data_IF_030481304862
#
_entry.id   IF_030481304862
#
_cell.length_a   1.000
_cell.length_b   1.000
_cell.length_c   1.000
_cell.angle_alpha   90.00
_cell.angle_beta   90.00
_cell.angle_gamma   90.00
#
_symmetry.space_group_name_H-M   'P 1'
#
loop_
_entity.id
_entity.type
_entity.pdbx_description
1 polymer ?
#
# COMPACT_ATOMS: atom_id res chain seq x y z
N UNK A 1 12.35 -31.39 -17.95
CA UNK A 1 11.32 -31.39 -16.91
C UNK A 1 9.97 -30.72 -17.70
N UNK A 2 8.62 -31.51 -17.01
CA UNK A 2 7.55 -31.17 -17.73
C UNK A 2 7.42 -29.46 -16.72
N UNK A 3 6.81 -28.69 -17.70
CA UNK A 3 6.28 -27.00 -16.64
C UNK A 3 5.45 -27.31 -16.14
N UNK A 4 5.44 -26.95 -14.76
CA UNK A 4 3.93 -26.67 -13.62
C UNK A 4 3.25 -26.29 -14.49
N UNK A 5 1.93 -26.99 -14.13
CA UNK A 5 0.34 -26.11 -14.47
C UNK A 5 -0.12 -26.27 -12.95
N UNK A 6 -0.73 -25.19 -13.41
CA UNK A 6 -2.01 -24.67 -12.16
C UNK A 6 -2.86 -25.98 -12.26
N UNK A 7 -3.50 -26.32 -11.50
CA UNK A 7 -4.38 -27.76 -11.11
C UNK A 7 -5.78 -27.38 -9.88
N UNK A 8 -4.87 -26.15 -9.32
CA UNK A 8 -5.95 -25.92 -8.34
C UNK A 8 -6.07 -24.47 -7.98
N UNK A 9 -7.25 -24.05 -6.76
CA UNK A 9 -7.83 -22.70 -6.96
C UNK A 9 -6.34 -21.71 -6.74
N UNK A 10 -5.74 -22.06 -6.30
CA UNK A 10 -4.41 -21.54 -5.36
C UNK A 10 -3.26 -21.43 -6.71
N UNK A 11 -3.01 -23.06 -7.08
CA UNK A 11 -2.11 -22.87 -8.43
C UNK A 11 -3.18 -21.88 -9.46
N UNK A 12 -4.02 -22.17 -9.30
CA UNK A 12 -4.17 -20.56 -10.81
C UNK A 12 -4.62 -19.74 -10.38
N UNK A 13 -4.62 -18.78 -9.62
CA UNK A 13 -4.37 -17.81 -8.65
C UNK A 13 -2.69 -17.14 -9.13
N UNK A 14 -1.83 -18.27 -8.53
CA UNK A 14 -0.23 -18.21 -8.54
C UNK A 14 -0.23 -17.73 -10.42
N UNK A 15 -0.88 -18.57 -10.66
CA UNK A 15 -0.36 -18.20 -12.39
C UNK A 15 -1.23 -16.97 -12.84
N UNK A 16 -2.47 -16.63 -12.73
CA UNK A 16 -3.03 -15.54 -12.85
C UNK A 16 -2.55 -14.02 -12.31
N UNK A 17 -1.57 -14.38 -11.19
CA UNK A 17 -0.59 -13.52 -10.48
C UNK A 17 0.65 -13.03 -11.66
N UNK A 18 1.05 -14.19 -12.64
CA UNK A 18 1.97 -14.05 -13.51
C UNK A 18 3.29 -14.87 -12.98
N UNK A 19 3.00 -15.56 -12.20
CA UNK A 19 3.77 -16.38 -11.23
C UNK A 19 4.25 -18.01 -11.94
N UNK A 20 4.58 -18.70 -11.97
CA UNK A 20 4.86 -19.98 -11.77
C UNK A 20 5.78 -20.56 -10.23
N UNK A 21 5.70 -22.03 -10.92
CA UNK A 21 6.50 -23.27 -9.82
C UNK A 21 7.77 -23.62 -10.58
N UNK A 22 8.70 -23.59 -9.74
CA UNK A 22 10.20 -24.82 -9.92
C UNK A 22 10.04 -25.94 -8.93
N UNK A 23 9.97 -27.11 -8.99
CA UNK A 23 9.86 -27.89 -8.13
C UNK A 23 11.31 -28.68 -7.86
N UNK A 24 12.29 -28.02 -8.71
CA UNK A 24 13.57 -28.99 -8.54
C UNK A 24 14.23 -27.36 -6.85
N UNK A 25 14.02 -26.70 -6.79
CA UNK A 25 14.22 -25.74 -5.71
C UNK A 25 13.10 -25.36 -4.77
N UNK A 26 11.61 -26.10 -5.07
CA UNK A 26 10.80 -25.67 -4.35
C UNK A 26 10.15 -24.14 -4.06
N UNK A 27 10.57 -23.22 -5.28
CA UNK A 27 10.48 -21.87 -5.39
C UNK A 27 9.47 -21.14 -6.68
N UNK A 28 8.52 -20.50 -5.68
CA UNK A 28 7.57 -19.37 -6.77
C UNK A 28 8.85 -18.47 -7.28
N UNK A 29 7.86 -18.06 -9.04
CA UNK A 29 9.07 -17.20 -9.71
C UNK A 29 8.07 -16.61 -10.79
N UNK A 30 8.69 -15.62 -11.46
CA UNK A 30 7.54 -14.73 -12.62
C UNK A 30 7.61 -15.43 -13.92
N UNK A 31 6.56 -15.61 -14.58
CA UNK A 31 6.43 -15.56 -16.06
C UNK A 31 6.91 -14.27 -16.50
N UNK A 32 7.48 -15.02 -18.17
CA UNK A 32 7.61 -14.22 -19.31
C UNK A 32 6.66 -13.08 -19.60
N UNK A 33 5.11 -13.75 -19.48
CA UNK A 33 4.50 -13.13 -20.21
C UNK A 33 3.05 -12.83 -18.49
N UNK A 34 3.50 -12.18 -17.84
CA UNK A 34 3.06 -11.46 -16.81
C UNK A 34 2.30 -10.35 -17.11
N UNK A 35 1.26 -9.85 -16.30
CA UNK A 35 0.18 -8.99 -16.97
C UNK A 35 0.66 -7.38 -16.36
N UNK A 36 1.62 -7.90 -15.22
CA UNK A 36 2.85 -6.45 -14.69
C UNK A 36 3.37 -6.22 -15.42
N UNK A 37 3.67 -6.93 -16.84
CA UNK A 37 4.43 -6.18 -17.75
C UNK A 37 4.05 -4.68 -18.73
N UNK A 38 2.28 -5.19 -18.44
CA UNK A 38 1.98 -3.56 -19.36
C UNK A 38 1.83 -2.31 -18.23
N UNK A 39 2.16 -2.74 -17.29
CA UNK A 39 2.06 -1.77 -16.14
C UNK A 39 3.15 -0.65 -16.25
N UNK A 40 4.42 -0.91 -16.55
CA UNK A 40 5.71 -0.67 -15.89
C UNK A 40 6.41 -0.72 -14.35
N UNK A 41 7.15 0.56 -14.43
CA UNK A 41 7.79 1.03 -12.90
C UNK A 41 7.83 2.21 -12.65
N UNK A 42 7.56 2.43 -11.35
CA UNK A 42 7.98 3.91 -10.69
C UNK A 42 8.50 3.80 -9.11
N UNK A 43 8.96 4.49 -8.73
CA UNK A 43 8.96 4.86 -7.12
C UNK A 43 7.95 4.68 -6.06
N UNK A 44 6.59 4.58 -6.54
CA UNK A 44 5.45 4.83 -6.16
C UNK A 44 5.44 3.26 -5.26
N UNK A 45 5.92 2.43 -6.51
CA UNK A 45 6.04 0.99 -6.61
C UNK A 45 7.17 0.82 -4.73
N UNK A 46 8.24 0.82 -4.93
CA UNK A 46 8.83 0.75 -3.75
C UNK A 46 8.22 1.26 -2.36
N UNK A 47 7.45 2.51 -2.66
CA UNK A 47 6.76 3.08 -1.68
C UNK A 47 5.48 3.09 -1.16
N UNK A 48 5.05 2.19 -1.70
CA UNK A 48 4.01 1.16 -1.75
C UNK A 48 4.52 -0.25 -0.79
N UNK A 49 5.67 -0.78 -1.15
CA UNK A 49 5.85 -2.46 -1.06
C UNK A 49 5.49 -2.65 0.58
N UNK A 50 5.87 -1.59 1.52
CA UNK A 50 5.45 -1.67 3.12
C UNK A 50 4.02 -2.10 3.16
N UNK A 51 2.67 -1.64 2.02
CA UNK A 51 1.57 -1.66 2.26
C UNK A 51 1.41 -2.67 1.41
N UNK A 52 1.82 -3.31 0.95
CA UNK A 52 1.65 -4.59 0.33
C UNK A 52 2.15 -6.13 1.25
N UNK A 53 2.70 -5.65 2.38
CA UNK A 53 2.98 -6.42 3.16
C UNK A 53 4.71 -7.00 2.82
N UNK A 54 5.84 -6.12 2.10
CA UNK A 54 6.46 -6.24 1.20
C UNK A 54 7.41 -5.37 1.82
N UNK A 55 8.51 -6.11 3.46
CA UNK A 55 9.32 -5.59 4.31
C UNK A 55 10.65 -5.98 3.23
N UNK A 56 11.06 -4.58 2.15
CA UNK A 56 12.52 -5.37 1.29
C UNK A 56 13.13 -4.30 1.01
N UNK A 57 14.22 -4.46 0.95
CA UNK A 57 15.43 -3.31 -0.14
C UNK A 57 15.15 -2.93 -1.28
N UNK A 58 15.28 -1.79 -1.63
CA UNK A 58 14.85 -1.70 -2.89
C UNK A 58 16.37 -0.60 -3.50
N UNK A 59 16.43 -0.90 -4.40
CA UNK A 59 18.15 0.08 -5.25
C UNK A 59 17.72 -0.47 -6.86
N UNK A 60 17.27 0.99 -6.96
CA UNK A 60 17.08 1.69 -8.11
C UNK A 60 18.67 1.89 -8.81
N UNK A 61 19.08 1.34 -9.93
CA UNK A 61 20.29 1.72 -10.97
C UNK A 61 19.98 2.84 -12.06
N UNK A 62 20.40 3.72 -12.19
CA UNK A 62 19.46 4.37 -13.41
C UNK A 62 20.55 4.43 -14.38
N UNK A 63 20.87 4.53 -15.73
CA UNK A 63 21.64 5.10 -16.29
C UNK A 63 20.88 5.34 -18.02
N UNK A 64 21.50 6.05 -19.31
CA UNK A 64 21.21 6.45 -20.13
C UNK A 64 22.16 5.54 -20.97
N UNK A 65 21.29 5.10 -22.19
CA UNK A 65 21.91 4.28 -23.12
C UNK A 65 21.17 3.79 -24.28
N UNK A 66 21.29 4.39 -25.70
CA UNK A 66 20.66 4.46 -26.92
C UNK A 66 19.39 5.18 -26.80
N UNK A 67 19.43 6.08 -26.91
CA UNK A 67 18.27 7.43 -26.41
C UNK A 67 16.92 6.96 -25.48
N UNK A 68 17.86 5.90 -24.41
CA UNK A 68 16.87 5.78 -23.41
C UNK A 68 17.22 5.80 -22.01
N UNK A 69 16.55 6.86 -21.29
CA UNK A 69 16.81 6.01 -19.76
C UNK A 69 16.27 4.51 -19.26
N UNK A 70 17.48 4.09 -18.91
CA UNK A 70 17.45 3.30 -18.34
C UNK A 70 17.06 2.91 -16.83
N UNK A 71 16.22 1.86 -15.74
CA UNK A 71 16.26 1.59 -15.06
C UNK A 71 16.50 0.04 -14.17
N UNK A 72 17.55 -0.67 -14.06
CA UNK A 72 17.22 -1.77 -13.52
C UNK A 72 16.86 -1.80 -11.47
N UNK A 73 15.66 -2.37 -11.50
CA UNK A 73 15.17 -2.21 -10.09
C UNK A 73 15.53 -3.61 -9.06
N UNK A 74 16.79 -3.45 -8.09
CA UNK A 74 17.00 -4.59 -7.73
C UNK A 74 15.70 -4.79 -6.09
N UNK A 75 15.23 -5.82 -6.02
CA UNK A 75 14.56 -5.94 -4.49
C UNK A 75 15.06 -7.20 -3.70
N UNK A 76 15.04 -7.04 -2.51
CA UNK A 76 15.22 -8.30 -1.37
C UNK A 76 14.44 -7.90 -0.37
N UNK A 77 14.01 -9.20 -0.07
CA UNK A 77 13.30 -8.57 1.86
C UNK A 77 12.36 -9.93 1.55
N UNK A 78 11.62 -9.83 2.81
CA UNK A 78 10.07 -10.53 2.99
C UNK A 78 8.62 -10.11 2.03
N UNK A 79 8.30 -10.64 1.71
CA UNK A 79 6.70 -10.14 0.66
C UNK A 79 5.85 -11.25 1.06
N UNK A 80 5.10 -10.40 2.41
CA UNK A 80 4.04 -11.61 3.49
C UNK A 80 4.77 -12.80 3.39
N UNK A 81 4.15 -13.83 3.05
CA UNK A 81 4.33 -15.22 3.03
C UNK A 81 5.74 -15.92 2.78
N UNK A 82 6.38 -14.94 1.65
CA UNK A 82 7.67 -15.47 0.99
C UNK A 82 8.87 -14.52 1.48
N UNK A 83 10.26 -15.32 1.10
CA UNK A 83 11.18 -14.56 1.07
C UNK A 83 12.01 -14.44 -0.30
N UNK A 84 12.51 -13.87 -0.96
CA UNK A 84 12.89 -13.58 -1.89
C UNK A 84 13.82 -12.32 -2.78
N UNK A 85 13.79 -11.91 -3.64
CA UNK A 85 14.51 -11.03 -4.71
C UNK A 85 14.09 -11.01 -6.03
N UNK A 86 14.28 -10.04 -6.60
CA UNK A 86 13.71 -9.44 -7.72
C UNK A 86 15.06 -8.84 -8.90
N UNK A 87 14.98 -8.87 -10.11
CA UNK A 87 15.60 -8.13 -10.82
C UNK A 87 15.07 -7.33 -11.97
N UNK A 88 14.32 -6.17 -12.07
CA UNK A 88 13.26 -5.77 -12.89
C UNK A 88 14.16 -5.06 -13.98
N UNK A 89 13.96 -4.81 -14.82
CA UNK A 89 14.40 -4.12 -16.37
C UNK A 89 13.57 -2.83 -16.86
N UNK A 90 13.91 -1.86 -17.02
CA UNK A 90 12.89 -0.71 -17.16
C UNK A 90 13.48 0.53 -17.86
N UNK A 91 13.05 0.66 -19.21
CA UNK A 91 13.52 2.10 -19.71
C UNK A 91 11.88 2.76 -20.14
N UNK A 92 12.49 4.03 -20.25
CA UNK A 92 11.90 4.96 -21.45
C UNK A 92 12.42 5.74 -22.20
N UNK A 93 12.05 6.28 -23.36
CA UNK A 93 12.65 6.98 -24.27
C UNK A 93 13.18 8.18 -24.30
N UNK A 94 14.58 8.96 -24.19
CA UNK A 94 14.60 10.19 -23.64
C UNK A 94 14.02 11.21 -24.90
N UNK A 95 13.44 12.24 -24.12
CA UNK A 95 11.93 13.04 -24.84
C UNK A 95 11.00 12.26 -25.35
N UNK A 96 10.74 11.62 -24.94
CA UNK A 96 9.30 10.47 -24.83
C UNK A 96 8.02 12.02 -24.75
N UNK A 97 7.42 11.76 -25.92
CA UNK A 97 6.49 12.68 -25.98
C UNK A 97 5.34 12.99 -25.17
N UNK A 98 5.30 14.34 -24.59
CA UNK A 98 4.40 14.31 -23.34
C UNK A 98 2.87 14.06 -24.14
N UNK A 99 2.45 12.51 -23.60
CA UNK A 99 1.12 12.20 -23.35
C UNK A 99 0.63 12.35 -21.86
N UNK A 100 -0.92 12.51 -21.56
CA UNK A 100 -1.12 13.37 -20.26
C UNK A 100 -1.03 11.50 -19.51
N UNK A 101 -0.70 10.27 -19.89
CA UNK A 101 -0.57 9.21 -19.38
C UNK A 101 0.96 9.40 -18.30
N UNK A 102 2.38 9.61 -19.32
CA UNK A 102 2.97 9.78 -18.56
C UNK A 102 3.22 10.94 -17.97
N UNK A 103 2.52 12.02 -18.12
CA UNK A 103 2.82 13.48 -17.23
C UNK A 103 2.35 13.19 -15.74
N UNK A 104 0.72 12.36 -15.66
CA UNK A 104 0.05 11.93 -14.55
C UNK A 104 1.30 11.41 -14.17
N UNK A 105 1.37 9.99 -14.60
CA UNK A 105 2.53 8.82 -13.80
C UNK A 105 3.90 9.52 -12.86
N UNK A 106 4.16 10.64 -13.81
CA UNK A 106 5.25 11.12 -13.50
C UNK A 106 5.19 11.93 -12.21
N UNK A 107 4.09 13.20 -12.25
CA UNK A 107 3.83 13.79 -11.40
C UNK A 107 3.26 12.96 -10.03
N UNK A 108 2.88 11.94 -10.12
CA UNK A 108 2.19 11.25 -8.96
C UNK A 108 2.70 10.32 -8.37
N UNK A 109 3.75 8.98 -9.41
CA UNK A 109 4.01 8.02 -8.50
C UNK A 109 5.46 7.61 -8.95
N UNK A 110 5.60 8.60 -9.99
CA UNK A 110 7.55 9.04 -10.37
C UNK A 110 8.05 9.55 -9.46
N UNK A 111 7.62 10.60 -8.36
CA UNK A 111 8.66 11.50 -7.75
C UNK A 111 9.27 10.78 -6.71
N UNK A 112 10.83 10.71 -6.74
CA UNK A 112 11.38 10.11 -6.19
C UNK A 112 11.88 10.97 -4.86
N UNK A 113 11.30 11.16 -3.48
CA UNK A 113 11.70 12.43 -2.19
C UNK A 113 13.14 12.22 -2.26
N UNK A 114 13.99 13.21 -1.90
CA UNK A 114 14.73 13.59 -2.04
C UNK A 114 16.05 13.07 -3.40
N UNK A 115 15.72 13.43 -4.22
CA UNK A 115 16.32 12.88 -5.80
C UNK A 115 16.57 13.66 -6.93
N UNK A 116 17.25 14.78 -7.07
CA UNK A 116 16.62 15.69 -7.76
C UNK A 116 17.57 15.16 -9.04
N UNK A 117 17.73 14.58 -9.71
CA UNK A 117 17.96 13.93 -10.95
C UNK A 117 16.57 13.63 -12.04
N UNK A 118 16.01 14.70 -12.54
CA UNK A 118 14.40 14.59 -13.07
C UNK A 118 14.43 13.24 -13.89
N UNK A 119 15.36 12.35 -14.17
CA UNK A 119 15.27 11.20 -14.59
C UNK A 119 14.92 10.39 -13.86
N UNK A 120 15.37 10.29 -13.04
CA UNK A 120 14.76 9.40 -11.72
C UNK A 120 13.65 9.21 -11.05
N UNK A 121 12.97 10.80 -11.44
CA UNK A 121 11.87 11.06 -10.56
C UNK A 121 10.62 10.39 -11.72
N UNK A 122 10.65 9.71 -13.19
CA UNK A 122 10.02 9.38 -13.72
C UNK A 122 9.13 8.07 -14.04
N UNK A 123 8.05 7.71 -14.51
CA UNK A 123 7.43 6.23 -14.82
C UNK A 123 8.43 5.88 -15.87
N UNK A 124 8.66 4.66 -15.62
CA UNK A 124 9.86 3.68 -16.33
C UNK A 124 8.67 2.64 -17.02
N UNK A 125 8.52 2.21 -18.77
CA UNK A 125 8.05 0.69 -18.87
C UNK A 125 9.34 -0.10 -18.99
N UNK A 126 8.55 -1.43 -18.68
CA UNK A 126 8.73 -2.77 -18.66
C UNK A 126 9.73 -3.15 -20.00
N UNK A 127 10.70 -3.43 -19.96
CA UNK A 127 11.43 -3.55 -20.92
C UNK A 127 11.11 -4.65 -22.08
N UNK A 128 11.00 -3.95 -23.22
CA UNK A 128 10.34 -4.74 -24.54
C UNK A 128 11.45 -6.04 -24.54
N UNK A 129 10.79 -6.37 -26.00
CA UNK A 129 11.22 -8.04 -26.20
C UNK A 129 12.70 -7.90 -26.73
N UNK A 130 12.95 -7.15 -27.39
CA UNK A 130 14.55 -6.30 -27.57
C UNK A 130 15.33 -5.99 -26.77
N UNK A 131 14.70 -5.40 -25.38
CA UNK A 131 15.72 -4.65 -24.43
C UNK A 131 15.69 -5.64 -23.05
N UNK A 132 15.05 -6.82 -23.23
CA UNK A 132 15.13 -8.19 -22.11
C UNK A 132 16.91 -7.85 -22.11
N UNK A 133 17.37 -8.37 -20.19
CA UNK A 133 18.75 -8.64 -20.34
C UNK A 133 19.08 -9.75 -19.92
N UNK A 134 20.01 -10.46 -20.14
CA UNK A 134 20.53 -11.89 -19.61
C UNK A 134 20.69 -11.71 -17.90
N UNK A 135 19.98 -12.14 -17.17
CA UNK A 135 20.17 -12.19 -16.00
C UNK A 135 19.78 -13.47 -15.45
N UNK A 136 20.74 -13.21 -14.23
CA UNK A 136 21.32 -14.60 -13.21
C UNK A 136 21.26 -13.98 -11.33
N UNK A 137 20.79 -14.64 -11.52
CA UNK A 137 20.66 -14.35 -9.57
C UNK A 137 21.04 -15.69 -8.51
N UNK A 138 21.37 -15.50 -7.24
CA UNK A 138 21.71 -16.27 -6.39
C UNK A 138 20.81 -15.50 -5.06
N UNK A 139 20.09 -16.24 -4.17
CA UNK A 139 19.66 -15.68 -2.91
C UNK A 139 20.32 -16.69 -2.10
N UNK A 140 20.63 -15.91 -0.94
CA UNK A 140 21.56 -16.59 0.37
C UNK A 140 20.52 -15.62 1.22
N UNK A 141 20.71 -16.30 2.35
CA UNK A 141 19.85 -16.31 3.96
C UNK A 141 21.26 -16.14 4.83
N UNK A 142 21.61 -15.53 5.39
CA UNK A 142 22.70 -15.78 6.41
C UNK A 142 24.16 -16.71 5.81
N UNK A 143 24.35 -16.30 5.06
CA UNK A 143 25.32 -17.26 4.30
C UNK A 143 24.65 -18.54 3.42
N UNK A 144 24.23 -19.00 3.53
CA UNK A 144 23.42 -20.28 3.30
C UNK A 144 22.33 -19.72 1.82
N UNK A 145 22.76 -20.61 0.44
CA UNK A 145 22.11 -20.69 -0.66
C UNK A 145 20.97 -20.87 0.11
N UNK A 146 19.49 -20.00 -0.76
CA UNK A 146 17.84 -20.40 -0.33
C UNK A 146 18.03 -20.93 -2.47
N UNK A 147 17.88 -20.20 -2.88
CA UNK A 147 17.96 -20.97 -4.73
C UNK A 147 18.83 -20.01 -5.82
N UNK A 148 19.07 -20.27 -6.62
CA UNK A 148 19.44 -19.43 -7.64
C UNK A 148 18.20 -19.62 -9.20
N UNK A 149 18.53 -18.33 -9.91
CA UNK A 149 17.40 -18.12 -11.07
C UNK A 149 18.20 -17.85 -12.31
N UNK A 150 18.06 -17.99 -13.70
CA UNK A 150 19.35 -17.90 -14.83
C UNK A 150 20.04 -18.71 -14.86
N UNK A 151 21.01 -17.98 -15.68
CA UNK A 151 20.83 -16.97 -16.43
C UNK A 151 19.90 -17.50 -17.61
N UNK A 152 18.66 -16.31 -17.89
CA UNK A 152 17.67 -16.47 -18.66
C UNK A 152 17.81 -15.04 -19.11
N UNK A 153 17.28 -14.62 -20.49
CA UNK A 153 16.82 -13.31 -20.40
C UNK A 153 15.37 -13.16 -20.54
N UNK A 154 15.49 -11.75 -19.51
CA UNK A 154 14.49 -11.61 -19.20
C UNK A 154 14.46 -10.07 -18.70
N UNK A 155 13.09 -9.61 -18.50
CA UNK A 155 12.55 -7.84 -18.09
C UNK A 155 12.51 -7.89 -16.87
N UNK A 156 12.07 -8.98 -15.81
CA UNK A 156 11.93 -9.42 -14.07
C UNK A 156 11.92 -10.74 -13.84
N UNK A 157 13.32 -10.67 -13.46
CA UNK A 157 13.65 -12.14 -13.60
C UNK A 157 13.57 -12.19 -11.60
N UNK A 158 12.38 -13.38 -10.96
CA UNK A 158 12.55 -12.95 -9.63
C UNK A 158 12.42 -14.62 -9.46
N UNK A 159 12.52 -14.87 -7.78
CA UNK A 159 12.40 -16.07 -6.89
C UNK A 159 12.02 -15.83 -5.34
N UNK A 160 11.04 -16.54 -5.15
CA UNK A 160 10.04 -16.51 -3.75
C UNK A 160 10.52 -18.06 -3.24
N UNK A 161 11.23 -18.18 -2.06
CA UNK A 161 10.99 -19.65 -1.00
C UNK A 161 9.54 -19.14 -0.27
N UNK A 162 8.59 -20.22 0.20
CA UNK A 162 7.16 -19.59 0.72
C UNK A 162 7.58 -20.28 2.09
N UNK A 163 7.47 -19.59 3.35
CA UNK A 163 7.38 -20.44 4.69
C UNK A 163 8.93 -19.82 5.23
N UNK A 164 9.78 -19.23 4.83
CA UNK A 164 10.67 -18.41 4.90
C UNK A 164 10.51 -17.32 5.81
N UNK A 165 11.02 -17.02 7.01
CA UNK A 165 10.50 -15.23 7.60
C UNK A 165 12.03 -15.18 7.46
N UNK A 166 12.39 -13.77 6.71
CA UNK A 166 13.61 -13.52 6.43
C UNK A 166 13.53 -11.50 6.77
N UNK A 167 14.35 -10.90 7.53
CA UNK A 167 14.79 -9.78 7.17
C UNK A 167 15.36 -9.46 5.94
N UNK A 168 15.76 -8.23 5.46
CA UNK A 168 16.21 -7.80 4.63
C UNK A 168 17.74 -7.92 4.47
N UNK A 169 18.13 -7.61 5.57
CA UNK A 169 19.51 -7.76 6.92
C UNK A 169 20.04 -9.04 6.64
N UNK A 170 19.51 -10.07 6.44
CA UNK A 170 19.62 -11.22 6.43
C UNK A 170 20.21 -11.82 5.12
N UNK A 171 19.55 -10.91 3.76
CA UNK A 171 20.23 -11.51 2.60
C UNK A 171 20.81 -11.39 2.02
N UNK A 172 21.28 -11.55 0.86
CA UNK A 172 22.24 -11.34 -0.21
C UNK A 172 22.16 -11.88 -1.41
N UNK A 173 22.22 -11.08 -2.33
CA UNK A 173 22.05 -11.69 -4.01
C UNK A 173 23.27 -11.56 -4.85
N UNK A 174 23.50 -12.25 -5.27
CA UNK A 174 24.84 -12.42 -6.02
C UNK A 174 24.00 -11.78 -7.46
N UNK A 175 24.58 -11.36 -8.31
CA UNK A 175 23.18 -10.49 -9.60
C UNK A 175 24.69 -10.88 -10.45
N UNK A 176 24.18 -11.42 -11.86
CA UNK A 176 25.02 -11.71 -13.25
C UNK A 176 24.17 -10.64 -13.99
N UNK A 177 24.52 -9.68 -14.75
CA UNK A 177 23.97 -8.95 -15.53
C UNK A 177 25.31 -8.80 -17.05
N UNK A 178 23.96 -9.74 -18.43
CA UNK A 178 24.84 -9.51 -19.45
C UNK A 178 23.95 -8.66 -20.73
N UNK A 179 25.17 -7.16 -21.03
CA UNK A 179 24.17 -6.55 -21.82
C UNK A 179 24.59 -6.81 -23.13
N UNK A 180 23.73 -6.08 -24.25
CA UNK A 180 23.81 -6.42 -26.01
C UNK A 180 25.34 -5.74 -26.11
N UNK A 181 25.71 -4.48 -25.47
CA UNK A 181 27.16 -4.37 -25.71
C UNK A 181 28.38 -3.64 -24.88
N UNK A 182 29.35 -3.20 -25.04
CA UNK A 182 30.66 -2.84 -24.16
C UNK A 182 29.84 -1.44 -23.13
N UNK A 183 29.23 -0.62 -24.53
CA UNK A 183 28.97 0.33 -24.15
C UNK A 183 27.68 0.89 -23.00
N UNK A 184 26.99 -0.39 -23.07
CA UNK A 184 25.93 -0.58 -22.26
C UNK A 184 25.99 -0.75 -20.86
N UNK A 185 27.00 -1.73 -20.61
CA UNK A 185 27.99 -2.48 -19.98
C UNK A 185 28.54 -1.34 -19.31
N UNK A 186 29.23 -0.57 -19.76
CA UNK A 186 30.17 0.75 -19.40
C UNK A 186 29.49 1.91 -18.16
N UNK A 187 28.41 2.20 -19.35
CA UNK A 187 26.91 3.02 -18.62
C UNK A 187 26.52 2.15 -17.22
N UNK A 188 26.28 0.82 -17.34
CA UNK A 188 25.15 0.48 -16.10
C UNK A 188 26.61 -0.02 -14.89
N UNK A 189 27.77 -0.02 -15.34
CA UNK A 189 29.11 -0.35 -14.13
C UNK A 189 29.09 1.04 -13.40
N UNK A 190 29.12 2.30 -14.24
CA UNK A 190 29.68 3.63 -13.81
C UNK A 190 28.44 3.74 -12.69
N UNK A 191 27.18 3.86 -13.19
CA UNK A 191 25.70 4.15 -12.45
C UNK A 191 25.90 2.63 -11.05
N UNK A 192 26.33 1.88 -11.24
CA UNK A 192 26.53 0.90 -9.92
C UNK A 192 27.72 1.56 -9.34
N UNK A 193 28.73 1.80 -9.69
CA UNK A 193 29.63 2.69 -9.09
C UNK A 193 29.27 3.91 -8.28
N UNK A 194 28.85 4.74 -9.42
CA UNK A 194 28.11 5.92 -8.02
C UNK A 194 27.33 5.63 -7.31
N UNK A 195 26.16 4.86 -7.11
CA UNK A 195 25.63 3.98 -6.14
C UNK A 195 25.87 3.69 -4.60
N UNK A 196 27.22 3.21 -4.97
CA UNK A 196 28.08 2.50 -4.11
C UNK A 196 28.65 1.54 -4.27
N UNK A 197 28.33 0.55 -5.15
CA UNK A 197 28.33 -0.76 -5.87
C UNK A 197 30.14 -0.71 -6.27
N UNK A 198 31.13 -1.10 -5.32
CA UNK A 198 32.65 -0.79 -5.55
C UNK A 198 33.12 -1.96 -6.19
N UNK A 199 32.55 -3.04 -5.17
CA UNK A 199 33.10 -4.99 -5.23
C UNK A 199 32.72 -5.49 -6.91
N UNK A 200 32.66 -5.09 -8.31
CA UNK A 200 32.35 -5.65 -9.47
C UNK A 200 33.08 -6.48 -10.33
N UNK A 201 32.73 -7.27 -10.65
CA UNK A 201 33.39 -8.08 -11.82
C UNK A 201 33.07 -7.82 -13.21
N UNK A 202 33.69 -8.04 -13.93
CA UNK A 202 33.94 -7.29 -15.31
C UNK A 202 33.72 -8.51 -16.14
N UNK A 203 33.10 -9.15 -16.72
CA UNK A 203 33.52 -10.28 -17.37
C UNK A 203 33.15 -9.77 -19.35
N UNK A 204 33.51 -9.29 -20.13
CA UNK A 204 33.03 -9.27 -21.83
C UNK A 204 31.92 -8.11 -21.35
N UNK A 205 30.89 -7.92 -21.62
CA UNK A 205 29.57 -7.81 -21.63
C UNK A 205 29.25 -7.53 -20.26
N UNK A 206 29.47 -8.41 -19.54
CA UNK A 206 28.63 -8.97 -18.19
C UNK A 206 29.08 -8.28 -17.04
N UNK A 207 28.64 -7.97 -16.24
CA UNK A 207 28.71 -6.77 -15.19
C UNK A 207 28.63 -8.35 -13.91
N UNK A 208 28.97 -8.65 -12.59
CA UNK A 208 28.70 -9.14 -11.32
C UNK A 208 28.77 -8.45 -10.41
N UNK A 209 28.20 -8.68 -9.49
CA UNK A 209 28.01 -8.13 -8.06
C UNK A 209 27.11 -8.51 -7.10
N UNK A 210 27.50 -8.06 -6.01
CA UNK A 210 26.87 -8.78 -5.27
C UNK A 210 25.68 -7.58 -4.00
N UNK A 211 24.68 -7.92 -4.22
CA UNK A 211 23.50 -6.81 -3.67
C UNK A 211 23.24 -7.49 -2.24
N UNK A 212 24.01 -6.82 -0.82
CA UNK A 212 23.91 -7.52 0.49
C UNK A 212 23.45 -5.82 1.01
N UNK A 213 24.01 -5.18 0.93
CA UNK A 213 23.94 -3.36 1.13
C UNK A 213 22.94 -3.09 0.07
N UNK A 214 21.57 -2.05 0.73
CA UNK A 214 21.24 -1.42 -0.56
C UNK A 214 21.81 0.41 -0.23
N UNK A 215 21.94 1.20 -0.82
CA UNK A 215 22.58 2.31 -1.02
C UNK A 215 21.92 3.48 -1.24
N UNK A 216 20.28 2.97 -1.92
CA UNK A 216 19.48 3.99 -1.87
C UNK A 216 18.48 4.00 -0.53
N UNK A 217 17.98 5.24 -0.60
CA UNK A 217 17.31 5.68 0.62
C UNK A 217 15.95 4.77 0.60
N UNK A 218 16.16 4.20 1.74
CA UNK A 218 14.51 3.13 1.85
C UNK A 218 13.28 3.44 2.11
N UNK A 219 12.49 3.39 1.16
CA UNK A 219 10.80 4.45 2.01
C UNK A 219 10.31 4.22 2.98
N UNK A 220 10.82 2.65 3.49
CA UNK A 220 10.38 2.19 4.22
C UNK A 220 10.66 3.11 5.81
N UNK A 221 12.15 3.34 6.09
CA UNK A 221 12.21 4.39 6.52
C UNK A 221 12.02 5.28 7.08
N UNK A 222 10.57 6.17 6.55
CA UNK A 222 9.78 6.95 7.31
C UNK A 222 9.20 6.44 8.52
N UNK A 223 9.02 5.26 8.74
CA UNK A 223 7.82 4.80 9.24
C UNK A 223 8.30 2.82 9.74
N UNK A 224 9.56 3.46 10.44
CA UNK A 224 10.05 2.83 11.01
C UNK A 224 9.04 1.74 12.02
N UNK A 225 8.20 2.20 12.49
CA UNK A 225 6.79 1.61 13.66
C UNK A 225 6.04 0.53 12.67
N UNK A 226 5.82 0.99 11.28
CA UNK A 226 5.41 0.13 10.74
C UNK A 226 5.83 -1.24 10.01
N UNK A 227 7.02 -0.99 9.97
CA UNK A 227 7.75 -1.66 9.70
C UNK A 227 8.22 -3.14 10.39
N UNK A 228 7.86 -3.05 11.78
CA UNK A 228 7.66 -3.88 12.86
C UNK A 228 6.34 -4.85 13.09
N UNK A 229 5.35 -4.08 12.95
CA UNK A 229 4.32 -4.69 12.31
C UNK A 229 3.97 -5.28 11.37
N UNK A 230 4.36 -5.02 10.24
CA UNK A 230 4.19 -5.69 8.81
C UNK A 230 5.08 -6.68 9.03
N UNK A 231 6.20 -6.90 9.84
CA UNK A 231 7.29 -8.38 10.22
C UNK A 231 6.52 -8.98 10.95
N UNK A 232 5.70 -8.51 11.98
CA UNK A 232 4.84 -9.61 13.11
C UNK A 232 3.67 -9.98 12.04
N UNK A 233 3.09 -9.62 10.98
CA UNK A 233 1.82 -9.96 10.17
C UNK A 233 2.63 -10.88 9.11
N UNK A 234 3.76 -10.85 8.70
CA UNK A 234 4.51 -11.46 7.93
C UNK A 234 4.92 -12.79 8.67
N UNK A 235 5.37 -12.76 10.05
CA UNK A 235 5.95 -14.23 10.78
C UNK A 235 4.34 -14.87 10.93
N UNK A 236 3.22 -14.19 11.36
CA UNK A 236 1.72 -15.17 11.61
C UNK A 236 1.53 -15.61 10.05
N UNK A 237 1.09 -15.23 9.13
CA UNK A 237 1.41 -15.79 7.81
C UNK A 237 2.34 -17.11 7.55
N UNK A 238 3.51 -16.58 7.86
CA UNK A 238 4.35 -17.97 8.30
C UNK A 238 4.79 -19.00 8.37
N UNK A 239 3.87 -18.46 10.11
CA UNK A 239 4.26 -19.93 10.98
C UNK A 239 2.55 -20.73 10.60
N UNK A 240 1.33 -19.73 10.11
CA UNK A 240 0.52 -20.40 9.22
C UNK A 240 0.44 -21.34 8.71
N UNK A 241 1.02 -21.23 7.58
CA UNK A 241 1.64 -21.68 6.51
C UNK A 241 2.52 -23.19 6.83
N UNK A 242 3.72 -22.83 7.71
CA UNK A 242 4.24 -23.80 8.11
C UNK A 242 3.25 -25.03 8.86
N UNK A 243 2.32 -24.40 9.47
CA UNK A 243 1.30 -25.09 10.50
C UNK A 243 0.60 -26.43 9.66
N UNK A 244 0.66 -25.46 7.87
CA UNK A 244 0.22 -26.65 7.39
C UNK A 244 0.35 -28.02 7.28
N UNK A 245 1.38 -27.73 7.64
CA UNK A 245 2.66 -29.47 6.88
C UNK A 245 2.63 -29.88 5.54
N UNK A 246 2.84 -28.35 4.33
CA UNK A 246 2.67 -28.63 3.16
C UNK A 246 4.05 -29.29 2.82
N UNK A 247 3.82 -30.73 2.16
CA UNK A 247 5.43 -30.73 1.82
C UNK A 247 6.78 -30.32 0.72
N UNK A 248 5.53 -29.35 0.35
CA UNK A 248 6.44 -28.40 -0.81
C UNK A 248 5.54 -27.31 -0.82
N UNK A 249 6.44 -25.98 -1.70
CA UNK A 249 5.80 -24.80 -1.83
C UNK A 249 4.72 -25.01 -3.11
N UNK A 250 5.04 -26.28 -3.85
CA UNK A 250 3.94 -26.41 -4.59
C UNK A 250 2.49 -25.78 -4.49
N UNK A 251 2.06 -24.76 -5.42
CA UNK A 251 0.98 -24.08 -5.03
C UNK A 251 -0.42 -24.99 -5.06
N UNK A 252 -0.48 -25.77 -6.20
CA UNK A 252 -1.00 -27.21 -6.41
C UNK A 252 -1.37 -27.86 -5.11
N UNK A 253 -0.49 -28.48 -3.86
CA UNK A 253 -0.39 -29.12 -2.81
C UNK A 253 -1.00 -27.95 -1.49
N UNK A 254 -0.91 -26.75 -1.45
CA UNK A 254 -1.65 -26.40 -0.64
C UNK A 254 -2.82 -25.71 -0.26
N UNK A 255 -3.62 -26.04 0.72
CA UNK A 255 -4.92 -25.73 0.78
C UNK A 255 -5.17 -24.65 0.11
N UNK A 256 -6.57 -24.19 -0.50
CA UNK A 256 -6.88 -22.73 -1.12
C UNK A 256 -7.40 -21.89 -0.08
N UNK A 257 -8.03 -22.55 1.24
CA UNK A 257 -8.33 -21.57 2.51
C UNK A 257 -6.95 -20.82 3.13
N UNK A 258 -5.84 -21.40 2.78
CA UNK A 258 -5.06 -20.36 3.12
C UNK A 258 -4.62 -18.79 2.48
N UNK A 259 -5.26 -19.07 1.21
CA UNK A 259 -5.57 -17.60 0.77
C UNK A 259 -6.32 -16.43 1.42
N UNK A 260 -7.28 -17.21 2.28
CA UNK A 260 -7.91 -15.90 3.08
C UNK A 260 -6.73 -15.63 4.46
N UNK A 261 -5.69 -16.14 4.51
CA UNK A 261 -4.54 -15.78 5.71
C UNK A 261 -3.49 -15.07 5.32
N UNK A 262 -3.00 -15.32 3.64
CA UNK A 262 -1.81 -15.38 3.03
C UNK A 262 -1.82 -14.29 1.38
N UNK A 263 -2.47 -13.13 2.06
CA UNK A 263 -2.44 -12.02 1.15
C UNK A 263 -2.87 -12.18 -0.06
N UNK A 264 -3.56 -11.67 -1.17
CA UNK A 264 -3.62 -11.66 -2.03
C UNK A 264 -2.92 -10.10 -2.91
N UNK A 265 -2.19 -9.82 -2.01
CA UNK A 265 -1.52 -8.20 -2.13
C UNK A 265 -0.91 -8.52 -3.30
N UNK A 266 0.28 -9.79 -3.88
CA UNK A 266 1.02 -9.63 -5.25
C UNK A 266 0.02 -9.87 -6.09
N UNK A 267 -0.98 -10.80 -5.81
CA UNK A 267 -2.01 -11.43 -6.67
C UNK A 267 -2.76 -10.04 -7.82
N UNK A 268 -2.47 -8.79 -7.32
CA UNK A 268 -3.41 -7.54 -7.87
C UNK A 268 -2.56 -6.30 -7.80
N UNK A 269 -1.26 -6.34 -8.42
CA UNK A 269 -0.41 -5.43 -8.22
C UNK A 269 -0.68 -3.94 -9.63
N UNK A 270 -1.19 -4.74 -10.55
CA UNK A 270 -2.06 -4.17 -11.31
C UNK A 270 -3.49 -3.33 -11.26
N UNK A 271 -3.60 -3.73 -10.08
CA UNK A 271 -4.79 -3.14 -9.53
C UNK A 271 -4.52 -1.90 -8.47
N UNK A 272 -3.53 -2.25 -8.19
CA UNK A 272 -2.65 -1.38 -6.67
C UNK A 272 -2.02 -0.63 -7.49
N UNK A 273 -1.27 -0.31 -8.57
CA UNK A 273 -0.66 0.60 -9.09
C UNK A 273 -2.05 1.12 -10.07
N UNK A 274 -2.93 0.64 -10.57
CA UNK A 274 -3.63 1.60 -11.31
C UNK A 274 -4.33 2.55 -10.06
N UNK A 275 -4.73 1.80 -8.96
CA UNK A 275 -5.03 2.96 -7.90
C UNK A 275 -4.32 3.62 -7.32
N UNK A 276 -3.09 3.55 -7.33
CA UNK A 276 -2.21 4.55 -6.71
C UNK A 276 -1.97 6.17 -7.92
N UNK A 277 -1.89 5.65 -8.86
CA UNK A 277 -1.86 6.29 -10.15
C UNK A 277 -3.42 7.37 -10.36
N UNK A 278 -4.17 6.50 -10.11
CA UNK A 278 -5.70 7.21 -9.82
C UNK A 278 -5.32 8.19 -8.80
N UNK A 279 -5.36 7.74 -7.29
CA UNK A 279 -5.38 8.60 -6.11
C UNK A 279 -4.47 9.67 -6.51
N UNK A 280 -3.32 9.67 -6.84
CA UNK A 280 -2.16 11.00 -7.07
C UNK A 280 -2.57 12.28 -7.95
N UNK A 281 -3.43 11.34 -9.26
CA UNK A 281 -4.06 12.12 -10.17
C UNK A 281 -4.99 13.12 -9.81
N UNK A 282 -6.11 12.49 -8.86
CA UNK A 282 -7.06 13.65 -8.26
C UNK A 282 -6.52 14.20 -7.13
N UNK A 283 -5.19 13.63 -6.30
CA UNK A 283 -4.29 15.05 -6.06
C UNK A 283 -3.73 16.05 -6.34
N UNK A 284 -3.50 15.94 -7.64
CA UNK A 284 -3.17 17.24 -8.73
C UNK A 284 -4.05 17.72 -9.28
N UNK A 285 -5.52 17.47 -8.86
CA UNK A 285 -6.47 18.42 -9.47
C UNK A 285 -7.07 18.43 -10.50
N UNK A 286 -6.72 16.71 -11.07
CA UNK A 286 -7.32 16.53 -12.84
C UNK A 286 -9.29 16.02 -12.49
N UNK A 287 -9.71 16.22 -13.48
CA UNK A 287 -11.02 15.97 -13.46
C UNK A 287 -11.02 14.12 -13.82
N UNK A 288 -11.73 13.23 -12.52
CA UNK A 288 -12.14 12.57 -13.05
C UNK A 288 -12.02 11.23 -13.76
N UNK A 289 -12.78 11.84 -14.81
CA UNK A 289 -13.12 11.19 -15.65
C UNK A 289 -11.64 11.17 -16.68
N UNK A 290 -11.28 12.42 -16.74
CA UNK A 290 -9.61 12.31 -17.55
C UNK A 290 -8.84 11.21 -17.05
N UNK A 291 -8.89 10.94 -16.15
CA UNK A 291 -8.18 10.06 -15.48
C UNK A 291 -8.37 9.18 -15.48
N UNK A 292 -9.52 8.02 -15.45
CA UNK A 292 -10.06 7.02 -16.78
C UNK A 292 -9.84 6.93 -17.51
N UNK A 293 -10.04 7.82 -18.44
CA UNK A 293 -10.01 7.83 -20.02
C UNK A 293 -8.48 7.78 -20.34
N UNK A 294 -7.83 8.13 -19.73
CA UNK A 294 -6.41 8.21 -20.06
C UNK A 294 -5.32 6.95 -19.45
N UNK A 295 -6.09 6.36 -18.25
CA UNK A 295 -4.83 5.18 -17.60
C UNK A 295 -5.51 4.09 -18.49
N UNK A 296 -7.24 4.12 -19.24
CA UNK A 296 -7.35 2.55 -19.57
C UNK A 296 -6.95 2.76 -21.16
N UNK A 297 -5.95 4.24 -21.76
CA UNK A 297 -5.90 4.45 -22.36
C UNK A 297 -4.30 3.54 -23.02
N UNK A 298 -3.74 3.95 -21.86
CA UNK A 298 -1.75 4.16 -21.53
C UNK A 298 -2.15 2.69 -21.27
N UNK A 299 -2.64 1.97 -20.50
CA UNK A 299 -2.17 0.77 -20.04
C UNK A 299 -3.00 0.14 -21.20
N UNK A 300 -3.51 0.15 -21.96
CA UNK A 300 -4.61 -0.61 -23.07
C UNK A 300 -5.48 -1.77 -22.10
N UNK A 301 -5.80 -1.07 -21.49
CA UNK A 301 -7.06 -2.07 -20.55
C UNK A 301 -8.85 -1.40 -20.72
N UNK A 302 -9.47 -2.05 -20.44
CA UNK A 302 -10.93 -1.94 -20.80
C UNK A 302 -11.42 -0.82 -19.58
N UNK A 303 -11.83 0.73 -20.31
CA UNK A 303 -12.51 1.61 -19.48
C UNK A 303 -13.29 1.30 -18.16
N UNK A 304 -14.01 0.34 -17.73
CA UNK A 304 -14.61 -0.34 -16.72
C UNK A 304 -13.46 -0.65 -15.33
N UNK A 305 -12.09 -1.28 -15.93
CA UNK A 305 -11.13 -2.11 -14.85
C UNK A 305 -10.51 -0.61 -14.39
N UNK A 306 -10.36 0.76 -15.33
CA UNK A 306 -10.07 1.82 -14.72
C UNK A 306 -10.42 2.50 -13.91
N UNK A 307 -12.43 2.56 -13.84
CA UNK A 307 -13.24 2.85 -13.15
C UNK A 307 -13.31 2.21 -11.71
N UNK A 308 -12.90 0.89 -12.04
CA UNK A 308 -13.42 -0.04 -10.94
C UNK A 308 -11.93 0.34 -10.27
N UNK A 309 -10.43 0.53 -10.52
CA UNK A 309 -9.56 1.65 -10.05
C UNK A 309 -10.05 2.83 -9.44
N UNK A 310 -10.67 3.44 -9.73
CA UNK A 310 -11.10 5.20 -10.12
C UNK A 310 -11.76 4.85 -8.30
N UNK A 311 -13.09 4.26 -8.09
CA UNK A 311 -13.83 3.74 -7.60
C UNK A 311 -12.92 3.56 -5.96
N UNK A 312 -12.55 2.00 -6.35
CA UNK A 312 -11.42 1.38 -5.11
C UNK A 312 -10.20 2.45 -4.83
N UNK A 313 -9.72 3.32 -5.24
CA UNK A 313 -8.23 4.20 -5.14
C UNK A 313 -9.30 5.20 -3.63
N UNK A 314 -10.51 4.99 -3.63
CA UNK A 314 -10.98 6.36 -2.59
C UNK A 314 -11.55 5.10 -1.41
N UNK A 315 -11.56 4.16 -1.67
CA UNK A 315 -12.04 3.10 -0.79
C UNK A 315 -10.92 1.65 -0.18
N UNK A 316 -10.07 1.94 -0.63
CA UNK A 316 -9.14 0.53 -0.47
C UNK A 316 -8.06 1.15 0.50
N UNK A 317 -7.40 2.12 0.30
CA UNK A 317 -6.67 2.36 1.19
C UNK A 317 -7.25 2.63 2.79
N UNK A 318 -8.92 2.92 2.51
CA UNK A 318 -9.33 3.20 3.89
C UNK A 318 -9.66 2.03 4.64
N UNK A 319 -10.00 0.54 3.42
CA UNK A 319 -10.22 -0.60 4.06
C UNK A 319 -9.29 -1.60 4.29
N UNK A 320 -7.88 -1.44 3.70
CA UNK A 320 -6.53 -1.98 4.13
C UNK A 320 -6.20 -1.63 5.32
N UNK A 321 -6.09 -0.22 5.34
CA UNK A 321 -6.02 0.21 6.81
C UNK A 321 -6.64 -0.58 7.79
N UNK A 322 -7.97 -0.69 7.23
CA UNK A 322 -8.65 -0.98 8.27
C UNK A 322 -8.76 -2.87 8.18
N UNK A 323 -8.15 -3.33 7.63
CA UNK A 323 -7.82 -4.94 7.48
C UNK A 323 -6.50 -5.24 7.91
N UNK A 324 -5.53 -4.49 8.00
CA UNK A 324 -4.02 -4.41 8.57
C UNK A 324 -4.08 -4.42 9.80
N UNK A 325 -5.58 -3.50 10.49
CA UNK A 325 -5.67 -3.15 12.00
C UNK A 325 -6.24 -4.17 12.25
N UNK A 326 -7.47 -4.78 11.52
CA UNK A 326 -7.98 -5.97 12.05
C UNK A 326 -7.03 -7.08 12.66
N UNK A 327 -6.29 -7.64 11.37
CA UNK A 327 -5.26 -8.72 11.36
C UNK A 327 -4.30 -8.37 12.33
N UNK A 328 -3.96 -7.44 12.50
CA UNK A 328 -2.27 -7.19 13.19
C UNK A 328 -3.48 -6.89 14.88
N UNK A 329 -4.32 -6.92 15.23
CA UNK A 329 -5.13 -6.59 16.89
C UNK A 329 -4.68 -4.91 16.96
N UNK A 330 -4.33 -4.47 15.99
CA UNK A 330 -4.35 -2.86 16.30
C UNK A 330 -5.62 -2.16 16.13
N UNK A 331 -6.42 -2.15 16.53
CA UNK A 331 -7.54 -1.32 16.73
C UNK A 331 -7.30 0.17 17.03
N UNK A 332 -6.74 0.58 16.35
CA UNK A 332 -6.06 2.11 16.18
C UNK A 332 -7.32 2.82 15.59
N UNK A 333 -8.83 2.54 16.14
CA UNK A 333 -10.06 2.74 15.29
C UNK A 333 -9.89 4.36 15.94
N UNK A 334 -9.63 5.60 15.55
CA UNK A 334 -9.90 6.82 15.96
C UNK A 334 -11.25 7.14 15.75
N UNK A 335 -12.49 6.73 14.99
CA UNK A 335 -13.99 7.03 15.20
C UNK A 335 -14.20 7.64 16.30
N UNK A 336 -15.28 8.65 16.12
CA UNK A 336 -16.18 9.47 16.83
C UNK A 336 -17.49 8.86 16.32
N UNK A 337 -18.12 7.77 17.65
CA UNK A 337 -19.61 7.23 17.25
C UNK A 337 -20.54 8.39 18.24
N UNK A 338 -21.35 9.07 17.69
CA UNK A 338 -22.08 10.31 18.14
C UNK A 338 -23.40 9.74 18.56
N UNK A 339 -24.03 9.79 19.32
CA UNK A 339 -25.65 9.91 19.90
C UNK A 339 -26.39 10.72 19.90
N UNK A 340 -27.16 11.49 19.36
CA UNK A 340 -27.72 12.73 20.08
C UNK A 340 -29.47 11.51 20.80
N UNK A 341 -29.55 12.13 22.26
CA UNK A 341 -30.85 11.49 22.01
C UNK A 341 -31.94 12.81 23.10
N UNK A 342 -32.79 12.21 22.15
CA UNK A 342 -33.61 13.59 22.12
C UNK A 342 -35.02 13.25 23.09
N UNK A 343 -34.99 12.02 23.07
CA UNK A 343 -36.09 11.24 23.90
C UNK A 343 -36.90 12.21 24.59
N UNK A 344 -36.43 13.04 25.97
CA UNK A 344 -36.40 13.54 26.89
C UNK A 344 -36.45 14.96 26.76
N UNK A 345 -36.25 15.39 24.99
CA UNK A 345 -35.74 16.86 24.93
C UNK A 345 -37.12 17.60 25.02
N UNK A 346 -37.17 19.30 24.92
CA UNK A 346 -37.71 19.85 25.24
C UNK A 346 -38.72 20.07 23.95
N UNK A 347 -37.69 19.93 22.57
CA UNK A 347 -38.47 20.04 21.59
C UNK A 347 -37.87 19.59 20.46
N UNK A 348 -38.04 19.60 19.08
CA UNK A 348 -37.17 18.98 18.05
C UNK A 348 -35.87 19.66 18.25
N UNK A 349 -34.68 19.18 17.25
CA UNK A 349 -33.70 19.91 17.00
C UNK A 349 -33.65 19.73 15.38
N UNK A 350 -33.15 21.07 15.24
CA UNK A 350 -32.66 20.92 13.47
C UNK A 350 -31.22 21.31 13.42
N UNK A 351 -30.34 20.81 12.51
CA UNK A 351 -29.16 20.90 12.39
C UNK A 351 -28.79 22.22 11.60
N UNK A 352 -28.27 22.92 12.27
CA UNK A 352 -27.46 24.56 11.55
C UNK A 352 -26.10 24.31 10.42
N UNK A 353 -25.26 23.49 11.47
CA UNK A 353 -23.70 23.25 10.99
C UNK A 353 -23.60 22.01 11.45
N UNK A 354 -22.60 21.54 10.74
CA UNK A 354 -21.40 20.48 10.72
C UNK A 354 -20.17 20.52 10.10
N UNK A 355 -19.34 20.54 11.33
CA UNK A 355 -18.07 21.18 11.00
C UNK A 355 -17.08 19.81 10.88
N UNK A 356 -16.12 19.13 10.14
CA UNK A 356 -15.57 18.29 10.19
C UNK A 356 -14.67 18.67 10.34
N UNK A 357 -13.48 18.86 11.53
CA UNK A 357 -12.25 19.69 11.25
C UNK A 357 -10.97 18.32 11.51
N UNK A 358 -11.25 17.34 11.58
CA UNK A 358 -10.42 15.94 11.37
C UNK A 358 -11.22 14.87 10.95
N UNK A 359 -11.14 14.11 9.90
CA UNK A 359 -12.26 12.78 9.25
C UNK A 359 -13.01 13.45 8.92
N UNK A 360 -13.44 12.53 8.51
CA UNK A 360 -15.02 12.38 7.73
C UNK A 360 -16.10 11.50 8.05
N UNK A 361 -17.09 12.50 7.72
CA UNK A 361 -18.37 11.69 8.40
C UNK A 361 -19.06 10.34 7.56
N UNK A 362 -18.62 9.71 8.06
CA UNK A 362 -19.01 8.14 7.52
C UNK A 362 -20.61 8.03 7.57
N UNK A 363 -21.49 8.22 8.61
CA UNK A 363 -22.90 9.01 8.71
C UNK A 363 -22.78 10.33 9.14
N UNK A 364 -23.47 10.83 8.10
CA UNK A 364 -23.90 12.50 8.22
C UNK A 364 -24.76 12.90 9.65
N UNK A 365 -24.59 14.00 9.82
CA UNK A 365 -25.62 14.36 10.93
C UNK A 365 -27.19 14.23 10.37
N UNK A 366 -27.52 13.66 11.27
CA UNK A 366 -29.25 13.98 10.92
C UNK A 366 -29.55 15.65 10.74
N UNK A 367 -30.52 16.06 10.05
CA UNK A 367 -30.81 17.30 9.36
C UNK A 367 -32.15 17.48 10.64
N UNK A 368 -32.90 16.30 10.89
CA UNK A 368 -33.47 17.15 12.10
C UNK A 368 -33.81 15.86 12.94
N UNK A 369 -34.18 15.87 14.52
CA UNK A 369 -33.97 14.87 15.06
C UNK A 369 -35.23 15.10 15.91
N UNK A 370 -36.31 14.64 15.98
CA UNK A 370 -37.97 14.68 16.24
C UNK A 370 -37.70 14.93 18.22
N UNK A 371 -38.19 15.46 18.91
CA UNK A 371 -38.48 14.94 20.17
C UNK A 371 -38.99 13.88 20.22
N UNK A 372 -38.93 12.86 21.47
CA UNK A 372 -39.08 11.28 21.49
C UNK A 372 -37.90 10.67 20.80
N UNK A 373 -37.03 10.99 19.81
CA UNK A 373 -36.33 10.24 19.29
C UNK A 373 -34.42 10.76 19.72
N UNK A 374 -34.06 9.73 19.16
CA UNK A 374 -32.24 9.74 18.99
C UNK A 374 -31.99 9.70 17.43
N UNK A 375 -30.88 10.95 17.13
CA UNK A 375 -30.17 10.88 16.09
C UNK A 375 -28.41 10.00 16.43
N UNK A 376 -28.35 9.69 15.27
CA UNK A 376 -26.79 9.05 15.22
C UNK A 376 -26.14 9.45 13.88
N UNK A 377 -24.98 9.46 14.33
CA UNK A 377 -23.81 10.00 13.37
C UNK A 377 -22.50 9.18 13.51
N UNK A 378 -21.26 9.34 12.68
CA UNK A 378 -19.87 8.88 12.52
C UNK A 378 -19.01 9.78 11.97
N UNK A 379 -18.30 10.14 12.75
CA UNK A 379 -16.86 10.85 12.41
C UNK A 379 -15.77 9.82 12.29
N UNK A 380 -15.43 9.32 10.99
CA UNK A 380 -14.37 8.88 10.75
C UNK A 380 -12.96 9.38 10.84
N UNK A 381 -12.09 8.84 11.06
CA UNK A 381 -10.74 9.34 11.33
C UNK A 381 -9.98 8.98 9.62
N UNK A 382 -9.62 10.09 9.51
CA UNK A 382 -8.82 10.31 8.09
C UNK A 382 -7.47 9.22 7.93
N UNK A 383 -7.02 7.94 7.69
CA UNK A 383 -6.12 7.34 8.12
C UNK A 383 -5.20 7.68 6.57
N UNK A 384 -5.27 8.49 6.14
CA UNK A 384 -4.20 9.28 5.48
C UNK A 384 -3.16 10.36 6.07
N UNK A 385 -3.73 11.18 7.36
CA UNK A 385 -3.07 12.25 8.28
C UNK A 385 -3.39 11.53 9.85
N UNK A 386 -2.09 11.61 10.63
CA UNK A 386 -2.16 11.34 11.90
C UNK A 386 -2.53 12.15 12.76
N UNK A 387 -4.05 12.77 12.49
CA UNK A 387 -4.85 13.74 13.20
C UNK A 387 -6.05 12.97 13.82
N UNK A 388 -6.70 11.92 14.08
CA UNK A 388 -7.48 11.05 14.92
C UNK A 388 -8.87 11.47 13.90
N UNK A 389 -10.09 11.72 14.43
CA UNK A 389 -11.05 12.09 14.52
C UNK A 389 -11.68 13.15 15.29
N UNK A 390 -12.56 14.30 14.55
CA UNK A 390 -12.85 15.48 14.84
C UNK A 390 -13.64 16.39 14.66
N UNK A 391 -14.65 16.95 15.04
CA UNK A 391 -15.70 18.21 14.82
C UNK A 391 -16.62 18.52 15.60
N UNK A 392 -17.74 19.32 15.24
CA UNK A 392 -18.71 19.77 16.04
C UNK A 392 -19.77 19.76 15.37
N UNK A 393 -21.00 20.04 16.27
CA UNK A 393 -22.54 20.20 15.04
C UNK A 393 -23.18 21.25 16.26
N UNK A 394 -24.09 22.59 15.58
CA UNK A 394 -25.03 22.71 15.67
C UNK A 394 -25.98 22.64 15.40
N UNK A 395 -27.08 22.16 16.56
CA UNK A 395 -28.22 22.17 16.63
C UNK A 395 -29.21 23.76 17.04
N UNK A 396 -30.30 23.85 16.33
CA UNK A 396 -30.94 24.71 16.99
C UNK A 396 -32.34 24.00 17.69
N UNK A 397 -32.76 24.35 18.75
CA UNK A 397 -34.03 24.15 19.29
C UNK A 397 -34.86 25.52 19.75
N UNK A 398 -36.31 25.07 20.31
CA UNK A 398 -37.14 26.06 20.41
C UNK A 398 -37.33 25.45 22.37
N UNK A 399 -37.18 26.22 23.09
CA UNK A 399 -37.65 26.68 24.27
C UNK A 399 -39.03 26.65 24.52
N UNK A 400 -39.86 26.41 25.97
CA UNK A 400 -41.53 27.01 26.09
C UNK A 400 -41.29 28.35 26.07
N UNK A 401 -42.00 28.97 25.18
CA UNK A 401 -41.91 30.30 24.89
C UNK A 401 -41.95 31.13 23.78
N UNK A 402 -41.63 30.19 22.85
CA UNK A 402 -40.69 30.29 21.33
C UNK A 402 -39.26 30.97 21.80
N UNK A 403 -38.63 30.66 21.98
CA UNK A 403 -37.13 31.41 22.32
C UNK A 403 -37.00 30.12 21.62
N UNK A 404 -35.79 31.01 20.94
CA UNK A 404 -34.89 29.72 19.66
C UNK A 404 -33.76 29.84 20.01
N UNK A 405 -32.43 29.07 20.45
CA UNK A 405 -31.63 28.16 21.09
C UNK A 405 -30.70 27.85 20.09
N UNK A 406 -29.35 27.61 20.36
CA UNK A 406 -28.70 26.82 19.43
C UNK A 406 -27.94 25.98 21.09
N UNK A 407 -27.63 24.59 20.28
CA UNK A 407 -26.71 23.87 21.00
C UNK A 407 -25.43 23.34 20.28
N UNK A 408 -24.35 23.28 20.79
CA UNK A 408 -22.71 23.39 19.78
C UNK A 408 -22.69 22.20 20.75
N UNK A 409 -22.31 20.92 20.11
CA UNK A 409 -21.74 19.50 20.57
C UNK A 409 -20.49 19.03 19.76
N UNK A 410 -19.48 19.10 20.45
CA UNK A 410 -18.02 19.05 20.29
C UNK A 410 -17.81 17.77 20.94
N UNK A 411 -16.69 16.63 19.31
CA UNK A 411 -16.42 15.60 20.07
C UNK A 411 -15.01 15.44 19.49
N UNK A 412 -14.02 14.77 19.60
CA UNK A 412 -12.50 14.28 19.13
C UNK A 412 -12.13 13.18 20.21
N UNK A 413 -11.35 12.52 19.09
CA UNK A 413 -10.90 11.54 19.09
C UNK A 413 -9.38 11.33 18.61
N UNK A 414 -8.38 12.31 18.88
CA UNK A 414 -6.98 12.17 18.09
C UNK A 414 -6.22 11.17 18.23
N UNK A 415 -5.43 11.37 17.39
CA UNK A 415 -4.26 10.63 17.04
C UNK A 415 -3.25 10.83 17.87
N UNK A 416 -2.55 9.73 18.59
CA UNK A 416 -1.23 9.99 19.57
C UNK A 416 -1.54 9.48 21.02
N UNK A 417 -0.42 9.36 21.96
CA UNK A 417 -0.17 8.59 22.96
C UNK A 417 -0.26 10.57 24.01
N UNK A 418 -0.25 11.44 23.45
CA UNK A 418 -0.07 12.40 24.62
C UNK A 418 -0.83 13.62 24.19
N UNK A 419 -2.31 13.36 23.30
CA UNK A 419 -3.16 14.26 22.96
C UNK A 419 -4.89 13.44 23.88
N UNK A 420 -4.94 14.00 24.48
CA UNK A 420 -6.97 13.33 25.34
C UNK A 420 -7.93 13.82 24.21
N UNK A 421 -8.69 12.71 24.46
CA UNK A 421 -10.10 12.93 23.60
C UNK A 421 -10.87 14.07 23.95
N UNK A 422 -11.48 14.95 23.30
CA UNK A 422 -12.16 15.85 23.76
C UNK A 422 -13.70 15.75 23.47
N UNK A 423 -14.71 15.69 24.63
CA UNK A 423 -15.86 16.10 24.22
C UNK A 423 -16.52 17.38 25.34
N UNK A 424 -17.42 18.17 24.21
CA UNK A 424 -17.81 19.38 24.92
C UNK A 424 -19.40 20.10 24.38
N UNK A 425 -20.35 20.34 25.24
CA UNK A 425 -21.34 20.94 25.02
C UNK A 425 -21.92 22.09 25.42
N UNK A 426 -22.96 22.51 24.98
CA UNK A 426 -23.30 23.97 24.94
C UNK A 426 -24.71 23.83 25.34
N UNK A 427 -25.79 24.13 26.24
CA UNK A 427 -27.08 23.81 26.32
C UNK A 427 -27.55 23.30 27.59
N UNK A 428 -28.61 22.30 27.13
CA UNK A 428 -29.50 21.41 28.55
C UNK A 428 -28.74 20.38 28.10
N UNK A 429 -27.71 20.14 27.89
CA UNK A 429 -27.61 18.15 27.67
C UNK A 429 -26.66 17.84 28.60
N UNK A 430 -26.63 16.52 29.06
CA UNK A 430 -25.93 15.58 29.71
C UNK A 430 -24.99 14.55 28.56
N UNK A 431 -23.70 14.66 29.17
CA UNK A 431 -22.73 13.74 28.71
C UNK A 431 -22.40 12.53 29.30
N UNK A 432 -22.66 11.54 28.90
CA UNK A 432 -21.86 10.02 28.31
C UNK A 432 -20.88 9.58 28.09
N UNK A 433 -19.75 9.47 27.97
CA UNK A 433 -18.74 8.93 27.25
C UNK A 433 -18.17 7.83 27.30
N UNK A 434 -17.51 6.30 26.63
CA UNK A 434 -17.16 5.84 26.54
C UNK A 434 -15.83 5.42 25.82
N UNK A 435 -14.75 4.12 25.90
CA UNK A 435 -13.94 4.46 24.37
C UNK A 435 -14.18 2.50 24.34
N UNK A 436 -14.07 2.06 23.47
CA UNK A 436 -14.30 0.91 22.96
C UNK A 436 -15.28 0.21 23.74
N UNK A 437 -14.71 -0.99 24.17
CA UNK A 437 -15.62 -2.17 24.92
C UNK A 437 -15.66 -1.81 26.14
N UNK A 438 -15.30 -0.54 26.93
CA UNK A 438 -15.54 0.11 28.24
C UNK A 438 -17.09 0.46 28.17
N UNK A 439 -16.87 0.80 29.97
CA UNK A 439 -18.30 1.39 30.51
C UNK A 439 -18.54 2.95 30.48
N UNK A 440 -19.79 3.29 29.91
CA UNK A 440 -20.37 4.43 30.23
C UNK A 440 -19.83 5.45 31.24
N UNK A 441 -19.25 6.65 31.18
CA UNK A 441 -19.37 7.52 32.40
C UNK A 441 -19.49 8.87 32.23
N UNK A 442 -19.45 9.65 32.77
CA UNK A 442 -19.78 11.17 33.29
C UNK A 442 -18.34 12.03 32.67
N UNK A 443 -17.16 11.61 32.90
CA UNK A 443 -15.72 11.99 32.41
C UNK A 443 -15.40 11.48 31.14
N UNK A 444 -14.70 12.55 30.40
CA UNK A 444 -13.87 12.00 29.14
C UNK A 444 -12.96 11.24 29.48
N UNK A 445 -12.85 9.95 29.07
CA UNK A 445 -11.48 9.37 28.92
C UNK A 445 -10.26 9.89 28.95
N UNK A 446 -9.63 9.95 29.12
CA UNK A 446 -8.20 10.70 28.77
C UNK A 446 -7.43 10.26 27.36
N UNK A 447 -7.76 8.52 27.58
CA UNK A 447 -6.96 7.80 26.40
C UNK A 447 -7.88 6.51 26.14
N UNK A 448 -7.93 5.94 25.01
CA UNK A 448 -9.01 5.18 24.68
C UNK A 448 -9.73 5.27 23.25
N UNK A 449 -9.46 4.47 22.29
CA UNK A 449 -10.63 4.39 21.21
C UNK A 449 -11.64 3.49 20.55
N UNK A 450 -12.14 3.17 19.61
CA UNK A 450 -12.99 4.95 19.53
C UNK A 450 -13.41 5.21 20.36
N UNK A 451 -13.70 6.67 20.64
CA UNK A 451 -14.85 7.25 21.12
C UNK A 451 -16.60 7.30 21.17
N UNK A 452 -16.80 6.63 22.15
CA UNK A 452 -18.77 6.98 21.93
C UNK A 452 -19.26 7.71 22.88
N UNK A 453 -19.61 8.49 22.15
CA UNK A 453 -20.21 10.37 22.60
C UNK A 453 -21.72 10.15 22.67
N UNK A 454 -22.29 10.22 23.90
CA UNK A 454 -23.72 9.87 24.09
C UNK A 454 -24.12 11.31 24.45
N UNK A 455 -24.54 12.72 23.90
CA UNK A 455 -25.39 13.88 24.33
C UNK A 455 -27.14 13.48 24.36
N UNK A 456 -27.46 13.75 25.46
CA UNK A 456 -28.39 13.28 26.33
C UNK A 456 -29.54 14.48 26.17
N UNK A 457 -30.10 15.15 25.84
CA UNK A 457 -31.37 16.41 25.72
C UNK A 457 -31.80 16.68 27.14
N UNK A 458 -31.71 17.54 28.02
CA UNK A 458 -32.82 17.21 29.12
C UNK A 458 -33.52 18.71 29.01
N UNK A 459 -34.61 18.46 29.71
CA UNK A 459 -35.62 19.22 29.47
C UNK A 459 -35.74 20.95 30.21
#
# INVERSE_FOLDING_TARGET
MSEWKPSTVLGGAVWAAGFTYDPEQDIIYSRMDALQRKFGYAWGYDNAALGMSAVIDCEPIFFDHGGKHWMIELWKGQYGLETGCEVGVYSRAINSAPNVGYQLLDATVGRRPGDDDPAHNLFYDCASDDDRLLIELTLYRNGERLFSRGPERHWWLTGFKWGVLSRPEELAVDIRIGFPGREMREAFEQALRARGHTDLTVDGDTVAFRFEQAFAPQPRAAVPQLVELAMQANQRIVERYRSLGAASNDPNQVQAEFLLFGGLGLLRAADVYGRLATQAGLELGHAAREVIDDLARFFGVATQVAREWFAAAREELSSWLTSVQRDLGLAMDYACVVEIDNREGPSDLLLERADAEAGTYAIAPPQWIPKGDVGRFVMQDTKLQPTGSGGSVRYRHCLNGMQVRDASLAYSCPFGFWTSNVVSVSGQFVVRVKTGNGEWRESTPRSGHPLYVKFVAVA
#
